data_IF_113533527828
#
_entry.id   IF_113533527828
#
_cell.length_a   1.000
_cell.length_b   1.000
_cell.length_c   1.000
_cell.angle_alpha   90.00
_cell.angle_beta   90.00
_cell.angle_gamma   90.00
#
_symmetry.space_group_name_H-M   'P 1'
#
loop_
_entity.id
_entity.type
_entity.pdbx_description
1 polymer ?
#
# COMPACT_ATOMS: atom_id res chain seq x y z
N UNK A 1 10.40 1.35 -40.65
CA UNK A 1 9.90 -0.26 -40.43
C UNK A 1 9.88 0.28 -38.84
N UNK A 2 10.38 1.47 -38.96
CA UNK A 2 10.03 2.05 -36.86
C UNK A 2 8.97 2.46 -36.91
N UNK A 3 8.03 2.86 -37.49
CA UNK A 3 6.85 3.17 -37.25
C UNK A 3 5.70 2.27 -37.19
N UNK A 4 5.97 0.93 -37.80
CA UNK A 4 5.10 -0.29 -38.06
C UNK A 4 5.50 -0.94 -36.16
N UNK A 5 6.63 -1.19 -35.67
CA UNK A 5 6.67 -1.10 -34.43
C UNK A 5 5.85 -0.30 -33.15
N UNK A 6 6.31 1.09 -33.44
CA UNK A 6 5.39 2.08 -32.51
C UNK A 6 3.73 1.99 -32.47
N UNK A 7 3.23 1.55 -33.84
CA UNK A 7 2.07 0.98 -33.66
C UNK A 7 1.91 -0.01 -32.99
N UNK A 8 2.52 -1.17 -33.43
CA UNK A 8 2.16 -2.31 -32.44
C UNK A 8 2.22 -2.31 -31.03
N UNK A 9 3.49 -1.34 -30.36
CA UNK A 9 3.30 -0.77 -28.65
C UNK A 9 2.05 -0.01 -28.07
N UNK A 10 1.78 0.87 -29.35
CA UNK A 10 0.68 1.94 -28.89
C UNK A 10 -0.58 1.03 -28.70
N UNK A 11 -0.91 -0.46 -29.31
CA UNK A 11 -2.04 -0.87 -29.90
C UNK A 11 -1.87 -2.14 -28.85
N UNK A 12 -0.50 -2.49 -28.52
CA UNK A 12 -0.32 -3.37 -26.96
C UNK A 12 -0.94 -2.92 -25.98
N UNK A 13 -0.63 -1.37 -25.83
CA UNK A 13 -0.49 -0.25 -24.42
C UNK A 13 -2.27 -0.08 -24.47
N UNK A 14 -2.90 0.35 -25.56
CA UNK A 14 -4.29 0.28 -25.49
C UNK A 14 -4.86 -0.99 -24.76
N UNK A 15 -5.06 -2.17 -25.52
CA UNK A 15 -5.36 -3.69 -25.51
C UNK A 15 -4.85 -3.79 -23.33
N UNK A 16 -4.01 -3.24 -23.23
CA UNK A 16 -3.35 -3.68 -21.95
C UNK A 16 -4.40 -2.49 -20.68
N UNK A 17 -4.37 -1.58 -21.43
CA UNK A 17 -5.45 -0.82 -20.36
C UNK A 17 -6.47 -1.25 -20.24
N UNK A 18 -7.25 -1.58 -21.49
CA UNK A 18 -8.41 -1.89 -21.26
C UNK A 18 -8.70 -3.23 -20.19
N UNK A 19 -7.95 -4.17 -20.30
CA UNK A 19 -7.81 -4.70 -19.26
C UNK A 19 -7.78 -4.79 -17.94
N UNK A 20 -6.68 -3.63 -17.70
CA UNK A 20 -6.57 -3.29 -16.34
C UNK A 20 -8.11 -2.25 -15.94
N UNK A 21 -8.98 -1.75 -17.39
CA UNK A 21 -9.89 -1.11 -16.85
C UNK A 21 -11.20 -2.09 -16.65
N UNK A 22 -11.37 -3.47 -17.35
CA UNK A 22 -12.12 -4.46 -17.07
C UNK A 22 -12.01 -5.30 -15.55
N UNK A 23 -10.85 -4.99 -15.27
CA UNK A 23 -10.28 -5.77 -14.00
C UNK A 23 -10.50 -5.04 -12.54
N UNK A 24 -10.77 -3.32 -12.87
CA UNK A 24 -11.10 -2.09 -11.93
C UNK A 24 -12.56 -2.36 -12.13
N UNK A 25 -13.32 -2.72 -12.87
CA UNK A 25 -14.82 -2.84 -12.90
C UNK A 25 -15.79 -2.99 -11.68
N UNK A 26 -15.58 -3.90 -11.40
CA UNK A 26 -16.06 -4.48 -9.93
C UNK A 26 -15.79 -3.89 -8.81
N UNK A 27 -14.32 -2.95 -8.55
CA UNK A 27 -14.28 -2.05 -7.75
C UNK A 27 -14.94 -0.78 -7.90
N UNK A 28 -14.81 -0.28 -8.87
CA UNK A 28 -15.43 1.09 -9.44
C UNK A 28 -16.92 1.56 -9.48
N UNK A 29 -17.47 -0.11 -9.37
CA UNK A 29 -19.14 0.04 -9.91
C UNK A 29 -19.85 0.43 -8.23
N UNK A 30 -19.50 0.93 -7.51
CA UNK A 30 -19.70 1.09 -6.24
C UNK A 30 -18.68 1.96 -5.25
N UNK A 31 -19.09 2.50 -4.46
CA UNK A 31 -18.34 3.58 -3.53
C UNK A 31 -17.52 2.42 -2.05
N UNK A 32 -16.08 2.51 -2.35
CA UNK A 32 -15.50 2.03 -1.57
C UNK A 32 -15.87 2.37 -0.09
N UNK A 33 -16.61 2.64 0.07
CA UNK A 33 -17.76 2.84 1.71
C UNK A 33 -18.28 1.71 1.91
N UNK A 34 -18.91 1.37 0.62
CA UNK A 34 -19.66 0.20 0.71
C UNK A 34 -19.18 -1.15 0.53
N UNK A 35 -17.99 -1.33 0.03
CA UNK A 35 -17.31 -2.87 -0.21
C UNK A 35 -16.31 -2.70 0.78
N UNK A 36 -15.51 -1.73 1.38
CA UNK A 36 -14.46 -2.08 2.85
C UNK A 36 -15.05 -2.68 4.00
N UNK A 37 -16.46 -2.50 4.24
CA UNK A 37 -17.03 -3.13 5.51
C UNK A 37 -17.35 -4.61 5.18
N UNK A 38 -17.39 -5.02 3.99
CA UNK A 38 -17.68 -6.26 3.98
C UNK A 38 -16.59 -7.41 3.43
N UNK A 39 -15.62 -6.50 3.88
CA UNK A 39 -13.87 -7.63 3.84
C UNK A 39 -13.59 -7.69 5.33
N UNK A 40 -12.72 -8.45 5.33
CA UNK A 40 -12.11 -9.01 6.49
C UNK A 40 -11.41 -8.08 6.28
N UNK A 41 -10.52 -7.62 7.47
CA UNK A 41 -9.49 -6.44 7.72
C UNK A 41 -7.72 -7.05 6.82
N UNK A 42 -7.63 -8.14 6.70
CA UNK A 42 -6.76 -8.56 5.92
C UNK A 42 -6.97 -8.10 3.91
N UNK A 43 -7.77 -8.89 3.69
CA UNK A 43 -8.79 -8.66 2.52
C UNK A 43 -8.88 -6.89 2.41
N UNK A 44 -9.46 -6.25 3.28
CA UNK A 44 -9.41 -4.67 3.13
C UNK A 44 -8.00 -3.85 2.41
N UNK A 45 -6.78 -4.31 3.80
CA UNK A 45 -5.45 -3.70 3.33
C UNK A 45 -4.62 -4.16 2.11
N UNK A 46 -5.33 -5.30 1.52
CA UNK A 46 -4.69 -5.47 0.19
C UNK A 46 -5.88 -5.44 -0.84
N UNK A 47 -7.12 -4.82 -0.86
CA UNK A 47 -7.64 -4.29 -1.65
C UNK A 47 -7.12 -2.24 -1.91
N UNK A 48 -7.10 -1.71 -0.59
CA UNK A 48 -6.69 -0.52 -0.24
C UNK A 48 -5.19 -0.28 -1.06
N UNK A 49 -4.66 -1.53 -1.15
CA UNK A 49 -2.95 -1.40 -1.63
C UNK A 49 -2.78 -1.39 -2.81
N UNK A 50 -3.72 -2.08 -3.27
CA UNK A 50 -3.71 -2.79 -4.98
C UNK A 50 -4.37 -1.61 -5.26
N UNK A 51 -5.52 -0.78 -5.45
CA UNK A 51 -5.95 0.48 -5.69
C UNK A 51 -5.05 1.36 -5.64
N UNK A 52 -3.81 1.68 -4.51
CA UNK A 52 -3.72 2.65 -4.16
C UNK A 52 -2.24 2.10 -5.47
N UNK A 53 -1.75 0.81 -5.65
CA UNK A 53 -0.41 0.72 -6.26
C UNK A 53 -1.35 0.97 -7.93
N UNK A 54 -2.44 0.67 -7.97
CA UNK A 54 -2.96 0.97 -9.26
C UNK A 54 -3.11 2.87 -10.05
N UNK A 55 -3.64 3.04 -9.16
CA UNK A 55 -3.32 4.44 -9.27
C UNK A 55 -1.99 5.12 -9.38
N UNK A 56 -1.17 4.89 -8.98
CA UNK A 56 0.56 5.38 -9.60
C UNK A 56 1.07 4.54 -10.03
N UNK A 57 0.44 3.47 -10.33
CA UNK A 57 1.43 2.75 -12.08
C UNK A 57 0.75 3.58 -12.94
N UNK A 58 -0.68 4.07 -13.03
CA UNK A 58 -1.26 4.00 -14.51
C UNK A 58 -0.97 6.04 -14.34
N UNK A 59 -0.69 6.36 -13.33
CA UNK A 59 0.06 7.88 -13.26
C UNK A 59 1.32 7.86 -13.89
N UNK A 60 2.11 6.80 -13.66
CA UNK A 60 3.55 6.65 -14.20
C UNK A 60 3.90 6.50 -15.63
N UNK A 61 2.72 5.40 -15.73
CA UNK A 61 2.43 5.18 -17.28
C UNK A 61 2.19 6.75 -18.49
N UNK A 62 1.09 7.13 -17.66
CA UNK A 62 0.62 8.36 -18.07
C UNK A 62 2.04 9.63 -18.39
N UNK A 63 2.68 9.83 -17.87
CA UNK A 63 3.95 10.17 -17.86
C UNK A 63 4.97 10.18 -18.57
N UNK A 64 4.91 8.77 -18.55
CA UNK A 64 6.02 8.49 -20.05
C UNK A 64 5.12 8.32 -21.22
N UNK A 65 3.66 8.37 -21.39
CA UNK A 65 3.54 9.07 -22.59
C UNK A 65 3.46 10.25 -23.01
N UNK A 66 3.67 11.03 -21.66
CA UNK A 66 3.42 12.55 -22.57
C UNK A 66 5.51 12.25 -22.41
N UNK A 67 6.50 12.03 -22.61
CA UNK A 67 7.63 11.92 -22.70
C UNK A 67 7.82 12.80 -21.40
N UNK A 68 8.18 12.76 -20.48
CA UNK A 68 8.41 12.97 -18.56
C UNK A 68 8.63 12.04 -17.97
N UNK A 69 10.41 11.93 -18.05
CA UNK A 69 10.39 11.01 -17.20
C UNK A 69 10.18 10.47 -16.18
N UNK A 70 10.27 9.51 -15.63
CA UNK A 70 9.26 9.44 -14.46
C UNK A 70 10.27 8.76 -13.29
N UNK A 71 11.21 9.24 -13.40
CA UNK A 71 12.31 8.30 -12.78
C UNK A 71 12.66 9.51 -11.80
N UNK A 72 12.29 10.82 -12.42
CA UNK A 72 12.68 12.10 -11.65
C UNK A 72 11.50 12.96 -11.23
N UNK A 73 10.33 11.85 -11.21
CA UNK A 73 8.81 12.53 -10.25
C UNK A 73 8.85 11.77 -9.59
N UNK A 74 8.48 12.37 -8.30
CA UNK A 74 8.00 11.90 -6.63
C UNK A 74 7.20 10.46 -7.00
N UNK A 75 6.44 9.90 -8.36
CA UNK A 75 5.62 9.20 -8.07
C UNK A 75 6.57 7.75 -8.04
N UNK A 76 7.91 7.77 -8.33
CA UNK A 76 8.80 6.66 -7.62
C UNK A 76 8.48 6.23 -6.25
N UNK A 77 8.98 7.63 -5.72
CA UNK A 77 8.70 7.58 -4.24
C UNK A 77 7.39 6.81 -3.81
N UNK A 78 6.76 7.42 -4.06
CA UNK A 78 5.12 6.98 -3.70
C UNK A 78 5.07 5.17 -4.22
N UNK A 79 5.42 5.03 -5.44
CA UNK A 79 5.69 3.36 -5.90
C UNK A 79 6.17 2.76 -4.76
N UNK A 80 7.71 3.10 -4.54
CA UNK A 80 8.13 2.15 -3.45
C UNK A 80 7.46 1.91 -2.04
N UNK A 81 6.65 3.06 -1.82
CA UNK A 81 5.95 3.08 -0.66
C UNK A 81 4.98 2.18 -0.64
N UNK A 82 3.93 2.34 -1.26
CA UNK A 82 3.31 1.36 -1.73
C UNK A 82 3.74 -0.07 -1.88
N UNK A 83 5.16 -0.66 -2.37
CA UNK A 83 5.43 -1.78 -2.90
C UNK A 83 5.85 -2.13 -1.04
N UNK A 84 6.32 -1.18 -0.08
CA UNK A 84 6.50 -1.71 0.52
C UNK A 84 5.78 -1.97 1.77
N UNK A 85 4.24 -1.05 1.53
CA UNK A 85 2.84 -2.08 2.38
C UNK A 85 2.51 -3.17 2.03
N UNK A 86 2.73 -3.60 0.49
CA UNK A 86 2.15 -4.75 -0.04
C UNK A 86 3.36 -5.85 0.63
N UNK A 87 4.68 -5.81 1.39
CA UNK A 87 5.33 -6.82 1.70
C UNK A 87 5.24 -6.98 3.26
N UNK A 88 4.52 -5.64 3.46
CA UNK A 88 4.13 -6.27 5.12
C UNK A 88 2.50 -6.63 4.85
N UNK A 89 1.87 -6.28 4.02
CA UNK A 89 0.34 -7.21 4.17
C UNK A 89 0.96 -8.46 3.80
N UNK A 90 2.10 -8.83 2.78
CA UNK A 90 2.50 -10.65 2.61
C UNK A 90 2.95 -10.87 4.09
N UNK A 91 3.83 -10.42 4.53
CA UNK A 91 4.04 -10.72 5.69
C UNK A 91 3.33 -11.56 6.78
N UNK A 92 2.14 -10.57 7.14
CA UNK A 92 0.98 -10.44 8.21
C UNK A 92 0.13 -11.42 7.41
N UNK A 93 0.13 -12.27 6.27
CA UNK A 93 -0.75 -12.89 5.56
C UNK A 93 -0.06 -14.67 5.92
N UNK A 94 1.40 -14.73 5.94
CA UNK A 94 2.27 -16.10 5.92
C UNK A 94 2.30 -16.21 7.39
N UNK A 95 1.53 -15.78 8.52
CA UNK A 95 1.68 -15.65 9.58
C UNK A 95 3.12 -15.47 10.44
N UNK A 96 3.96 -14.55 9.51
CA UNK A 96 5.46 -14.13 10.04
C UNK A 96 5.03 -13.70 11.81
N UNK A 97 6.08 -13.69 12.36
CA UNK A 97 5.87 -13.05 13.57
C UNK A 97 6.61 -11.71 13.58
N UNK A 98 5.21 -11.16 14.33
CA UNK A 98 5.22 -9.28 14.28
C UNK A 98 6.41 -9.03 15.03
N UNK A 99 7.26 -8.47 13.85
CA UNK A 99 8.58 -7.60 14.49
C UNK A 99 8.78 -7.39 15.68
N UNK A 100 9.57 -8.05 16.78
CA UNK A 100 9.74 -7.89 17.74
C UNK A 100 9.54 -6.75 18.42
N UNK A 101 8.44 -6.44 19.44
CA UNK A 101 8.29 -5.23 19.68
C UNK A 101 9.15 -4.42 20.69
N UNK A 102 9.89 -3.72 19.91
CA UNK A 102 11.35 -2.70 20.86
C UNK A 102 11.51 -1.92 22.35
N UNK A 103 9.94 -1.66 22.18
CA UNK A 103 9.11 -1.17 23.33
C UNK A 103 8.76 -2.41 24.18
N UNK A 104 9.14 -2.89 24.89
CA UNK A 104 8.55 -3.57 26.24
C UNK A 104 8.01 -2.92 27.63
N UNK A 105 7.21 -2.89 27.86
CA UNK A 105 6.87 -2.12 29.25
C UNK A 105 7.92 -3.09 30.27
N UNK A 106 8.52 -2.77 30.85
CA UNK A 106 9.33 -2.77 32.54
C UNK A 106 8.16 -2.76 33.18
N UNK A 107 7.68 -4.19 33.50
CA UNK A 107 6.82 -4.39 34.67
C UNK A 107 6.98 -4.29 35.92
N UNK A 108 8.68 -4.58 36.49
CA UNK A 108 9.00 -4.09 37.65
C UNK A 108 8.99 -2.93 37.46
N UNK A 109 9.66 -2.34 36.95
CA UNK A 109 10.35 -0.93 36.78
C UNK A 109 8.51 -0.06 37.13
N UNK A 110 7.48 -0.21 36.29
CA UNK A 110 6.67 0.33 36.56
C UNK A 110 6.24 0.63 38.18
N UNK A 111 5.98 -1.11 38.67
CA UNK A 111 5.84 -1.42 40.48
C UNK A 111 6.20 -0.60 41.21
N UNK A 112 8.03 -0.51 40.57
CA UNK A 112 8.70 0.48 41.86
C UNK A 112 8.03 1.97 41.82
N UNK A 113 8.25 2.51 40.40
CA UNK A 113 7.47 3.58 40.46
C UNK A 113 6.15 3.77 41.35
N UNK A 114 4.95 3.23 41.25
CA UNK A 114 3.96 3.01 42.31
C UNK A 114 4.08 2.83 43.38
N UNK A 115 5.08 2.05 43.45
CA UNK A 115 5.20 1.62 45.20
C UNK A 115 6.19 3.30 45.91
N UNK A 116 6.88 3.66 45.12
CA UNK A 116 7.89 4.53 45.67
C UNK A 116 6.81 5.90 45.69
N UNK A 117 5.86 6.18 44.69
CA UNK A 117 4.79 7.26 44.85
C UNK A 117 4.21 6.99 46.15
N UNK A 118 3.42 6.23 46.47
CA UNK A 118 2.55 5.76 47.00
C UNK A 118 3.28 6.01 48.79
N UNK A 119 3.94 5.37 49.05
CA UNK A 119 4.69 5.56 49.84
C UNK A 119 5.54 6.97 50.25
N UNK A 120 5.70 7.87 49.17
CA UNK A 120 6.01 9.57 49.24
C UNK A 120 5.17 10.38 49.83
N UNK A 121 3.82 9.48 49.33
CA UNK A 121 2.17 10.82 49.70
C UNK A 121 2.07 10.65 51.41
N UNK A 122 2.76 9.17 52.39
CA UNK A 122 2.74 9.26 53.75
C UNK A 122 3.25 10.11 54.53
N UNK A 123 3.30 11.59 53.98
CA UNK A 123 3.55 12.61 54.97
C UNK A 123 2.44 13.32 55.41
#
# INVERSE_FOLDING_TARGET
MADKKLLKHAEQLAAAVDQVHAALGPVLSQPLSDILPKLSPLQRCELEALVAYSIHTLFWIYLKVNGVPPKEHPVMGELQRVQRYMEKINRAKRGGEPEPRTMRVDAEAADRFIRSAIVSTRK
#
